data_IF_768325025178
#
_entry.id   IF_768325025178
#
_cell.length_a   1.000
_cell.length_b   1.000
_cell.length_c   1.000
_cell.angle_alpha   90.00
_cell.angle_beta   90.00
_cell.angle_gamma   90.00
#
_symmetry.space_group_name_H-M   'P 1'
#
loop_
_entity.id
_entity.type
_entity.pdbx_description
1 polymer ?
#
# COMPACT_ATOMS: atom_id res chain seq x y z
N UNK A 1 11.18 17.56 19.42
CA UNK A 1 10.91 17.54 18.40
C UNK A 1 11.21 15.81 17.85
N UNK A 2 10.75 15.08 17.55
CA UNK A 2 11.00 13.52 17.20
C UNK A 2 11.41 13.50 16.39
N UNK A 3 12.35 13.26 15.97
CA UNK A 3 12.87 12.94 14.33
C UNK A 3 12.64 11.72 13.56
N UNK A 4 11.23 12.08 13.00
CA UNK A 4 11.67 10.63 11.56
C UNK A 4 13.03 10.48 10.80
N UNK A 5 13.48 9.52 11.43
CA UNK A 5 14.36 9.25 10.21
C UNK A 5 14.01 7.59 10.29
N UNK A 6 13.67 7.50 8.85
CA UNK A 6 13.87 6.10 8.47
C UNK A 6 12.74 4.99 8.63
N UNK A 7 11.49 5.97 8.46
CA UNK A 7 10.31 5.31 8.64
C UNK A 7 9.24 4.91 7.52
N UNK A 8 9.55 3.93 6.83
CA UNK A 8 8.36 3.16 5.42
C UNK A 8 7.72 3.14 6.14
N UNK A 9 6.07 4.04 6.29
CA UNK A 9 4.94 3.98 6.97
C UNK A 9 4.06 3.36 5.93
N UNK A 10 3.27 2.24 6.76
CA UNK A 10 2.12 1.22 5.99
C UNK A 10 1.39 1.94 6.61
N UNK A 11 0.43 2.90 5.66
CA UNK A 11 -0.90 3.46 6.26
C UNK A 11 -2.09 2.60 5.69
N UNK A 12 -3.37 2.45 6.56
CA UNK A 12 -4.29 1.71 5.79
C UNK A 12 -5.31 2.94 5.78
N UNK A 13 -6.54 2.99 4.66
CA UNK A 13 -7.59 3.84 4.15
C UNK A 13 -8.45 2.80 3.52
N UNK A 14 -9.66 3.30 3.76
CA UNK A 14 -10.85 2.98 2.85
C UNK A 14 -11.08 3.44 1.54
N UNK A 15 -11.96 3.69 0.69
CA UNK A 15 -12.01 4.29 -0.71
C UNK A 15 -12.21 5.91 -0.33
N UNK A 16 -13.32 6.10 0.84
CA UNK A 16 -13.54 7.78 1.43
C UNK A 16 -12.43 8.15 1.28
N UNK A 17 -11.13 7.87 1.61
CA UNK A 17 -9.87 8.58 2.20
C UNK A 17 -9.68 8.63 3.35
N UNK A 18 -10.70 7.76 4.39
CA UNK A 18 -10.50 7.70 6.30
C UNK A 18 -9.61 6.84 6.25
N UNK A 19 -8.28 7.24 7.22
CA UNK A 19 -7.42 6.62 7.82
C UNK A 19 -7.77 5.46 8.94
N UNK A 20 -7.41 4.51 8.95
CA UNK A 20 -7.36 3.43 10.12
C UNK A 20 -6.46 3.13 10.85
N UNK A 21 -4.87 3.33 10.18
CA UNK A 21 -3.73 2.83 10.63
C UNK A 21 -3.30 4.29 9.92
N UNK A 22 -2.47 5.31 10.75
CA UNK A 22 -1.51 5.88 10.63
C UNK A 22 -1.49 6.80 9.98
N UNK A 23 -2.78 7.65 10.34
CA UNK A 23 -2.94 8.67 9.56
C UNK A 23 -2.78 10.12 10.51
N UNK A 24 -3.06 11.21 9.46
CA UNK A 24 -2.54 12.81 9.90
C UNK A 24 -0.90 12.72 10.30
N UNK A 25 -0.58 12.50 9.87
CA UNK A 25 1.29 12.11 10.09
C UNK A 25 1.77 11.04 11.45
N UNK A 26 1.22 10.47 11.89
CA UNK A 26 1.42 10.11 12.76
C UNK A 26 1.26 8.39 13.07
N UNK A 27 2.26 7.80 13.90
CA UNK A 27 2.86 6.50 13.70
C UNK A 27 1.86 5.84 14.94
N UNK A 28 1.02 4.54 14.93
CA UNK A 28 0.70 4.08 16.09
C UNK A 28 1.58 2.93 16.25
N UNK A 29 1.17 3.06 17.75
CA UNK A 29 1.80 1.40 18.09
C UNK A 29 1.27 -0.14 17.75
N UNK A 30 1.96 -1.01 17.60
CA UNK A 30 1.75 -2.40 17.08
C UNK A 30 0.51 -2.37 18.22
N UNK A 31 -0.36 -2.80 17.10
CA UNK A 31 -2.06 -3.01 17.86
C UNK A 31 -2.73 -4.07 16.56
N UNK A 32 -3.80 -4.70 17.28
CA UNK A 32 -4.86 -5.36 16.57
C UNK A 32 -5.80 -3.95 16.16
N UNK A 33 -6.19 -4.28 15.06
CA UNK A 33 -7.32 -3.21 14.31
C UNK A 33 -8.43 -4.01 13.47
N UNK A 34 -9.60 -3.73 13.98
CA UNK A 34 -10.58 -4.38 13.23
C UNK A 34 -11.17 -3.10 12.18
N UNK A 35 -11.04 -3.68 11.32
CA UNK A 35 -11.30 -2.48 9.79
C UNK A 35 -12.22 -3.85 9.00
N UNK A 36 -12.76 -2.91 8.03
CA UNK A 36 -13.61 -4.07 6.74
C UNK A 36 -13.75 -5.32 7.33
N UNK A 37 -14.48 -5.48 8.08
CA UNK A 37 -15.43 -7.00 9.02
C UNK A 37 -13.73 -7.72 8.84
N UNK A 38 -12.61 -7.22 9.41
CA UNK A 38 -11.51 -8.59 9.92
C UNK A 38 -11.05 -7.51 10.59
N UNK A 39 -9.83 -8.37 11.43
CA UNK A 39 -8.58 -8.04 12.30
C UNK A 39 -7.97 -7.46 11.57
N UNK A 40 -7.00 -7.09 11.38
CA UNK A 40 -5.47 -6.33 11.08
C UNK A 40 -4.67 -6.80 12.40
N UNK A 41 -3.42 -7.43 12.48
CA UNK A 41 -2.13 -7.22 13.11
C UNK A 41 -1.37 -6.28 12.66
N UNK A 42 -0.86 -5.73 13.17
CA UNK A 42 0.17 -4.32 12.60
C UNK A 42 1.19 -4.51 13.42
N UNK A 43 2.58 -4.97 13.40
CA UNK A 43 3.44 -5.24 13.52
C UNK A 43 4.38 -4.38 12.71
N UNK A 44 4.90 -3.71 14.39
CA UNK A 44 6.28 -2.96 13.68
C UNK A 44 7.16 -3.27 14.55
N UNK A 45 8.85 -3.64 14.52
CA UNK A 45 9.81 -4.06 15.32
C UNK A 45 11.22 -3.20 14.92
N UNK A 46 11.83 -2.90 16.38
CA UNK A 46 13.00 -1.98 16.22
C UNK A 46 14.22 -2.24 14.93
N UNK A 47 14.64 -1.34 14.36
CA UNK A 47 15.51 -1.36 13.76
C UNK A 47 15.51 -2.25 12.11
N UNK A 48 16.11 -1.82 11.45
CA UNK A 48 15.87 -2.41 9.94
C UNK A 48 14.96 -3.71 9.66
N UNK A 49 13.70 -3.76 10.14
CA UNK A 49 12.73 -4.95 9.85
C UNK A 49 11.74 -3.69 9.38
N UNK A 50 11.43 -4.56 8.35
CA UNK A 50 9.68 -4.07 7.74
C UNK A 50 8.42 -4.02 8.94
N UNK A 51 7.88 -3.10 8.90
CA UNK A 51 6.48 -3.60 8.96
C UNK A 51 5.67 -3.98 8.36
N UNK A 52 4.59 -5.52 9.05
CA UNK A 52 4.14 -6.10 8.71
C UNK A 52 2.69 -5.90 8.88
N UNK A 53 1.86 -6.33 8.40
CA UNK A 53 0.41 -6.13 8.07
C UNK A 53 -0.24 -7.67 7.97
N UNK A 54 -1.27 -8.29 8.57
CA UNK A 54 -1.74 -9.58 8.24
C UNK A 54 -3.04 -9.17 8.86
N UNK A 55 -3.95 -10.21 7.70
CA UNK A 55 -5.11 -10.25 7.92
C UNK A 55 -5.61 -11.50 7.66
N UNK A 56 -6.57 -12.18 7.86
CA UNK A 56 -7.37 -13.26 7.81
C UNK A 56 -8.03 -13.45 6.90
N UNK A 57 -8.46 -11.98 6.56
CA UNK A 57 -10.04 -11.67 5.77
C UNK A 57 -10.92 -12.49 5.88
N UNK A 58 -12.03 -12.34 5.36
CA UNK A 58 -12.64 -11.56 4.03
C UNK A 58 -12.55 -9.81 4.28
N UNK A 59 -12.10 -9.25 3.66
CA UNK A 59 -12.64 -7.80 3.81
C UNK A 59 -13.44 -7.45 3.40
N UNK A 60 -14.34 -6.71 3.86
CA UNK A 60 -16.01 -6.74 3.78
C UNK A 60 -15.78 -5.49 2.41
N UNK A 61 -15.17 -4.21 2.62
CA UNK A 61 -14.79 -3.11 1.74
C UNK A 61 -13.22 -2.90 1.45
N UNK A 62 -12.90 -2.31 0.06
CA UNK A 62 -11.81 -2.30 -0.30
C UNK A 62 -10.60 -1.45 0.73
N UNK A 63 -9.52 -2.04 1.13
CA UNK A 63 -9.03 -1.25 1.75
C UNK A 63 -7.19 -0.86 0.69
N UNK A 64 -7.34 0.32 0.93
CA UNK A 64 -5.91 1.15 0.38
C UNK A 64 -4.63 0.84 1.28
N UNK A 65 -3.40 0.29 0.49
CA UNK A 65 -2.26 0.50 1.47
C UNK A 65 -1.51 1.98 0.88
N UNK A 66 -1.13 2.32 1.75
CA UNK A 66 -0.97 3.30 1.01
C UNK A 66 0.83 3.88 1.68
N UNK A 67 1.66 3.84 1.33
CA UNK A 67 3.18 4.24 1.51
C UNK A 67 3.48 5.78 1.36
N UNK A 68 4.56 6.10 3.02
CA UNK A 68 4.69 7.13 3.06
C UNK A 68 6.57 7.05 3.17
N UNK A 69 7.23 7.85 2.54
CA UNK A 69 8.81 7.18 2.39
C UNK A 69 9.23 8.62 2.90
N UNK A 70 10.39 8.59 3.26
CA UNK A 70 11.49 9.75 3.09
C UNK A 70 12.83 9.48 2.58
N UNK A 71 13.07 8.25 2.21
CA UNK A 71 14.47 7.78 1.93
C UNK A 71 14.22 6.76 1.10
N UNK A 72 14.94 6.45 0.32
CA UNK A 72 14.74 5.34 -1.33
C UNK A 72 13.22 3.89 -0.04
N UNK A 73 12.95 4.46 -1.74
CA UNK A 73 11.80 3.14 -1.47
C UNK A 73 12.86 1.72 -1.44
N UNK A 74 12.32 0.71 -0.44
CA UNK A 74 12.63 -0.26 0.07
C UNK A 74 11.75 -1.33 -1.34
N UNK A 75 10.45 -0.91 -1.51
CA UNK A 75 9.16 -2.06 -1.78
C UNK A 75 8.56 -2.65 -0.98
N UNK A 76 7.44 -3.26 -1.16
CA UNK A 76 6.76 -3.97 -1.00
C UNK A 76 6.74 -5.61 -0.79
N UNK A 77 6.60 -6.39 -0.16
CA UNK A 77 6.55 -7.51 -0.79
C UNK A 77 4.58 -7.90 0.03
N UNK A 78 4.07 -8.41 -1.11
CA UNK A 78 2.63 -8.72 -0.22
C UNK A 78 2.34 -10.28 -1.05
N UNK A 79 1.23 -10.89 -0.16
CA UNK A 79 0.73 -12.18 -0.76
C UNK A 79 -0.67 -11.85 -0.12
N UNK A 80 -1.83 -12.37 -0.98
CA UNK A 80 -3.40 -12.54 -0.94
C UNK A 80 -3.92 -13.67 -1.36
N UNK A 81 -5.09 -14.27 -1.20
CA UNK A 81 -5.72 -15.58 -1.02
C UNK A 81 -7.33 -14.55 -1.94
N UNK A 82 -7.53 -15.25 -3.05
CA UNK A 82 -8.79 -14.59 -3.62
C UNK A 82 -9.51 -16.01 -3.71
N UNK A 83 -10.82 -16.03 -3.34
CA UNK A 83 -11.71 -17.09 -3.25
C UNK A 83 -12.04 -17.69 -4.73
N UNK A 84 -12.29 -19.30 -4.60
CA UNK A 84 -12.05 -19.64 -5.84
C UNK A 84 -13.45 -19.18 -6.60
N UNK A 85 -14.53 -19.11 -6.27
CA UNK A 85 -15.66 -18.40 -6.44
C UNK A 85 -15.50 -17.16 -7.60
N UNK A 86 -14.72 -15.98 -7.02
CA UNK A 86 -13.78 -15.01 -7.76
C UNK A 86 -13.37 -15.75 -8.65
N UNK A 87 -13.27 -16.54 -9.61
CA UNK A 87 -12.21 -16.22 -10.86
C UNK A 87 -12.68 -15.27 -11.20
N UNK A 88 -11.37 -14.09 -11.42
CA UNK A 88 -11.82 -13.17 -12.16
C UNK A 88 -10.94 -13.64 -13.16
N UNK A 89 -11.67 -13.70 -14.55
CA UNK A 89 -12.26 -13.88 -16.12
C UNK A 89 -11.24 -13.12 -16.60
N UNK A 90 -10.72 -12.19 -15.81
CA UNK A 90 -10.11 -10.87 -16.56
C UNK A 90 -8.64 -11.62 -16.96
N UNK A 91 -7.68 -11.76 -17.52
CA UNK A 91 -6.60 -11.89 -18.21
C UNK A 91 -5.80 -10.60 -17.78
N UNK A 92 -4.79 -10.89 -16.94
CA UNK A 92 -3.89 -8.88 -17.24
C UNK A 92 -4.35 -7.99 -17.80
N UNK A 93 -5.42 -7.31 -17.18
CA UNK A 93 -5.82 -6.14 -17.84
C UNK A 93 -4.86 -4.81 -18.22
N UNK A 94 -4.19 -4.87 -19.06
CA UNK A 94 -3.20 -3.73 -19.13
C UNK A 94 -3.73 -2.63 -19.78
N UNK A 95 -4.07 -1.61 -18.99
CA UNK A 95 -4.32 -0.10 -19.31
C UNK A 95 -3.30 0.88 -19.74
N UNK A 96 -3.58 0.97 -20.97
CA UNK A 96 -2.69 2.74 -22.11
C UNK A 96 -3.70 3.92 -21.64
N UNK A 97 -2.95 4.78 -21.53
CA UNK A 97 -3.66 5.96 -21.00
C UNK A 97 -2.69 7.03 -22.59
N UNK A 98 -3.27 7.52 -23.25
CA UNK A 98 -2.84 8.79 -23.72
C UNK A 98 -2.42 9.85 -23.35
N UNK A 99 -1.15 9.67 -23.16
CA UNK A 99 -0.55 11.21 -22.49
C UNK A 99 -0.33 12.46 -23.78
N UNK A 100 0.14 13.44 -23.48
CA UNK A 100 0.17 14.44 -24.58
C UNK A 100 1.29 14.37 -25.41
N UNK A 101 1.29 14.56 -26.45
CA UNK A 101 2.38 14.61 -27.34
C UNK A 101 3.42 15.34 -26.96
N UNK A 102 4.39 14.74 -26.21
CA UNK A 102 5.91 15.06 -26.09
C UNK A 102 6.57 15.35 -27.24
N UNK A 103 7.70 16.15 -27.51
CA UNK A 103 8.67 16.43 -28.46
C UNK A 103 9.58 14.77 -27.85
N UNK A 104 9.74 14.30 -29.54
CA UNK A 104 11.02 13.19 -29.64
C UNK A 104 12.13 13.23 -28.68
N UNK A 105 12.07 12.35 -27.63
CA UNK A 105 13.40 13.09 -27.27
C UNK A 105 14.88 12.17 -28.10
N UNK A 106 14.53 11.61 -29.29
CA UNK A 106 15.88 10.97 -29.88
C UNK A 106 15.77 11.84 -31.15
N UNK A 107 16.71 11.66 -31.07
CA UNK A 107 16.90 12.61 -32.79
C UNK A 107 17.32 11.45 -33.10
N UNK A 108 16.36 11.02 -34.36
CA UNK A 108 16.25 10.43 -35.96
C UNK A 108 17.02 10.79 -37.06
N UNK A 109 17.83 10.50 -37.73
CA UNK A 109 18.57 11.08 -38.81
C UNK A 109 19.36 11.85 -38.82
N UNK A 110 20.89 11.53 -39.11
CA UNK A 110 21.51 12.55 -39.20
C UNK A 110 21.64 13.33 -40.77
#
# INVERSE_FOLDING_TARGET
MMGMRRDLLQTLRNAAGVFYLNGNWRIEFPREIKIAGTIFHYERRPRNTPEVLRARGPTSEPIFVVLLYQEKNLGISYEYSIPVTTKVSQPDSYEWTFGDFEECSQACGG
#
